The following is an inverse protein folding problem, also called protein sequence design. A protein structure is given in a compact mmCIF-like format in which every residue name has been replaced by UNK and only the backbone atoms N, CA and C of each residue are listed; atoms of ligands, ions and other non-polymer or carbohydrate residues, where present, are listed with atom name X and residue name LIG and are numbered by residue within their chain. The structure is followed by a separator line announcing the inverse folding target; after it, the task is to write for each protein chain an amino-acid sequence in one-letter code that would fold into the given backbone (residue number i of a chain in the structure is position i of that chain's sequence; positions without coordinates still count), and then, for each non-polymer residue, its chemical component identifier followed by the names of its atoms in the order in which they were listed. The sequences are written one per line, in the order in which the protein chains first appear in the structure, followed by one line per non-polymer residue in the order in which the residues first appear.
data_IF_773763474152
#
_entry.id   IF_773763474152
#
_cell.length_a   1.000
_cell.length_b   1.000
_cell.length_c   1.000
_cell.angle_alpha   90.00
_cell.angle_beta   90.00
_cell.angle_gamma   90.00
#
_symmetry.space_group_name_H-M   'P 1'
#
loop_
_entity.id
_entity.type
_entity.pdbx_description
1 polymer ?
#
# COMPACT_ATOMS: atom_id res chain seq x y z
N UNK A 1 -33.50 -0.26 -21.84
CA UNK A 1 -31.84 -0.26 -22.31
C UNK A 1 -31.41 0.13 -20.50
N UNK A 2 -30.50 -0.98 -20.30
CA UNK A 2 -31.07 -0.75 -18.95
C UNK A 2 -29.33 -0.30 -18.43
N UNK A 3 -29.95 1.06 -17.77
CA UNK A 3 -28.95 1.38 -16.52
C UNK A 3 -28.35 0.53 -15.65
N UNK A 4 -27.12 0.15 -16.28
CA UNK A 4 -26.52 -0.51 -15.48
C UNK A 4 -25.34 0.79 -14.88
N UNK A 5 -26.01 1.50 -13.86
CA UNK A 5 -25.41 2.36 -13.02
C UNK A 5 -23.62 2.03 -12.95
N UNK A 6 -22.94 3.25 -12.89
CA UNK A 6 -21.76 2.70 -12.60
C UNK A 6 -21.34 2.86 -11.21
N UNK A 7 -20.30 1.98 -10.21
CA UNK A 7 -20.00 1.40 -9.20
C UNK A 7 -18.97 1.58 -8.65
N UNK A 8 -18.45 2.73 -7.56
CA UNK A 8 -16.95 3.34 -7.43
C UNK A 8 -17.07 1.76 -6.39
N UNK A 9 -15.02 1.53 -6.46
CA UNK A 9 -14.51 0.81 -6.08
C UNK A 9 -12.77 1.08 -6.17
N UNK A 10 -12.39 -0.19 -5.27
CA UNK A 10 -10.95 0.42 -4.72
C UNK A 10 -10.36 -1.53 -5.94
N UNK A 11 -9.16 -1.08 -6.67
CA UNK A 11 -8.92 -2.20 -7.04
C UNK A 11 -7.75 -2.84 -5.89
N UNK A 12 -8.47 -4.28 -5.58
CA UNK A 12 -7.38 -5.05 -4.10
C UNK A 12 -6.43 -5.69 -4.96
N UNK A 13 -6.65 -6.40 -5.85
CA UNK A 13 -5.44 -7.23 -6.79
C UNK A 13 -5.95 -6.88 -8.16
N UNK A 14 -4.63 -7.24 -8.80
CA UNK A 14 -4.72 -7.61 -10.29
C UNK A 14 -3.83 -9.00 -10.83
N UNK A 15 -4.20 -9.95 -11.80
CA UNK A 15 -3.17 -11.09 -12.45
C UNK A 15 -3.96 -11.04 -13.50
N UNK A 16 -2.86 -10.94 -14.55
CA UNK A 16 -3.04 -11.57 -15.69
C UNK A 16 -4.31 -10.82 -16.51
N UNK A 17 -4.05 -9.78 -16.40
CA UNK A 17 -5.61 -8.64 -16.84
C UNK A 17 -6.52 -8.93 -15.95
N UNK A 18 -6.83 -9.20 -15.24
CA UNK A 18 -8.00 -9.31 -14.50
C UNK A 18 -7.47 -7.93 -13.05
N UNK A 19 -8.14 -7.82 -12.79
CA UNK A 19 -8.37 -6.71 -11.93
C UNK A 19 -9.66 -7.36 -10.63
N UNK A 20 -9.49 -7.08 -9.53
CA UNK A 20 -10.63 -7.51 -8.62
C UNK A 20 -10.97 -6.33 -8.04
N UNK A 21 -12.27 -5.69 -7.73
CA UNK A 21 -12.55 -4.14 -7.26
C UNK A 21 -13.46 -4.39 -6.34
N UNK A 22 -12.85 -4.40 -5.41
CA UNK A 22 -13.57 -4.04 -4.38
C UNK A 22 -14.58 -3.22 -4.00
N UNK A 23 -16.49 -2.49 -4.13
CA UNK A 23 -17.06 -1.80 -4.04
C UNK A 23 -17.28 -1.43 -2.39
N UNK A 24 -17.60 -0.15 -2.51
CA UNK A 24 -18.34 0.42 -0.90
C UNK A 24 -19.37 -0.26 -0.19
N UNK A 25 -19.88 -1.51 -0.72
CA UNK A 25 -20.51 -2.70 0.00
C UNK A 25 -19.97 -3.53 0.28
N UNK A 26 -18.63 -4.11 0.13
CA UNK A 26 -17.79 -4.87 0.46
C UNK A 26 -17.67 -6.24 -0.48
N UNK A 27 -18.64 -5.62 -1.74
CA UNK A 27 -18.80 -6.99 -2.97
C UNK A 27 -17.11 -6.59 -3.48
N UNK A 28 -16.63 -7.76 -3.95
CA UNK A 28 -15.71 -8.19 -4.89
C UNK A 28 -15.84 -8.78 -6.10
N UNK A 29 -15.94 -7.77 -6.97
CA UNK A 29 -16.09 -7.90 -8.61
C UNK A 29 -14.85 -8.84 -9.21
N UNK A 30 -14.89 -9.45 -9.94
CA UNK A 30 -13.60 -9.84 -11.27
C UNK A 30 -13.62 -8.86 -12.52
N UNK A 31 -13.15 -8.20 -12.40
CA UNK A 31 -13.08 -7.02 -13.78
C UNK A 31 -11.50 -7.11 -14.82
N UNK A 32 -12.54 -6.59 -15.91
CA UNK A 32 -11.36 -6.58 -17.27
C UNK A 32 -11.67 -4.98 -17.12
N UNK A 33 -10.15 -4.59 -17.81
CA UNK A 33 -9.61 -3.30 -18.04
C UNK A 33 -10.55 -2.70 -19.65
N UNK A 34 -11.35 -1.84 -19.51
CA UNK A 34 -10.97 -1.04 -21.11
C UNK A 34 -9.38 -1.26 -22.01
N UNK A 35 -10.05 -1.87 -23.09
CA UNK A 35 -8.76 -1.21 -24.39
C UNK A 35 -8.00 -0.15 -24.56
N UNK A 36 -8.95 0.96 -24.17
CA UNK A 36 -8.22 2.24 -23.85
C UNK A 36 -7.54 3.14 -23.16
N UNK A 37 -7.13 1.75 -21.77
CA UNK A 37 -6.09 2.36 -21.19
C UNK A 37 -5.26 1.52 -21.53
N UNK A 38 -4.80 0.65 -22.30
CA UNK A 38 -3.68 0.14 -22.73
C UNK A 38 -3.26 1.28 -23.97
N UNK A 39 -3.80 1.68 -24.85
CA UNK A 39 -3.52 2.85 -26.15
C UNK A 39 -3.48 3.94 -25.10
N UNK A 40 -4.12 4.22 -23.94
CA UNK A 40 -3.27 5.16 -23.68
C UNK A 40 -1.78 5.31 -22.46
N UNK A 41 -1.39 4.14 -22.56
CA UNK A 41 0.00 3.87 -21.63
C UNK A 41 -0.84 3.67 -19.69
N UNK A 42 -1.90 3.80 -19.42
CA UNK A 42 -1.96 3.96 -18.61
C UNK A 42 -2.49 2.34 -18.13
N UNK A 43 -1.72 1.73 -17.06
CA UNK A 43 -1.89 0.14 -16.37
C UNK A 43 -2.47 0.67 -15.26
N UNK A 44 -4.44 0.27 -14.90
CA UNK A 44 -4.87 -0.33 -13.58
C UNK A 44 -3.36 -0.70 -12.70
N UNK A 45 -3.79 -0.13 -11.52
CA UNK A 45 -2.44 -0.46 -9.93
C UNK A 45 -3.73 -1.26 -9.04
N UNK A 46 -3.27 -1.61 -8.59
CA UNK A 46 -3.93 -2.18 -6.63
C UNK A 46 -4.17 -0.88 -6.11
N UNK A 47 -4.78 -0.62 -5.44
CA UNK A 47 -5.02 0.82 -4.30
C UNK A 47 -5.82 1.81 -5.73
N UNK A 48 -5.99 1.34 -7.10
CA UNK A 48 -6.79 2.65 -7.73
C UNK A 48 -8.00 2.63 -7.17
N UNK A 49 -8.65 3.73 -7.63
CA UNK A 49 -9.82 3.83 -7.09
C UNK A 49 -10.69 3.71 -8.23
N UNK A 50 -11.51 3.17 -8.86
CA UNK A 50 -12.44 2.86 -9.90
C UNK A 50 -13.76 2.90 -9.85
N UNK A 51 -14.18 3.30 -11.67
CA UNK A 51 -15.60 3.25 -11.70
C UNK A 51 -16.04 2.16 -12.60
N UNK A 52 -16.69 1.03 -12.09
CA UNK A 52 -16.58 -0.23 -13.00
C UNK A 52 -18.18 -0.39 -13.36
N UNK A 53 -18.48 -1.08 -14.15
CA UNK A 53 -19.48 -1.66 -14.79
C UNK A 53 -20.04 -2.85 -14.73
N UNK A 54 -21.34 -3.02 -13.70
CA UNK A 54 -21.23 -4.65 -13.22
C UNK A 54 -22.24 -5.46 -14.07
N UNK A 55 -22.05 -6.60 -14.66
CA UNK A 55 -23.08 -7.28 -15.81
C UNK A 55 -23.45 -7.96 -14.50
N UNK A 56 -24.84 -9.16 -15.04
CA UNK A 56 -25.57 -9.78 -14.26
C UNK A 56 -24.86 -11.14 -13.66
N UNK A 57 -23.84 -11.28 -14.67
CA UNK A 57 -22.80 -12.59 -13.92
C UNK A 57 -21.91 -12.39 -12.65
N UNK A 58 -21.98 -10.56 -12.24
CA UNK A 58 -21.19 -10.37 -11.44
C UNK A 58 -19.78 -10.33 -11.88
N UNK A 59 -19.54 -10.03 -13.28
CA UNK A 59 -18.46 -9.49 -14.00
C UNK A 59 -18.18 -8.28 -13.73
N UNK A 60 -17.02 -7.81 -13.67
CA UNK A 60 -17.09 -6.05 -14.20
C UNK A 60 -15.93 -5.26 -15.26
N UNK A 61 -16.72 -4.40 -16.10
CA UNK A 61 -15.47 -4.04 -16.65
C UNK A 61 -15.09 -2.16 -15.87
N UNK A 62 -13.81 -1.84 -15.74
CA UNK A 62 -13.07 -1.13 -15.72
C UNK A 62 -13.36 0.09 -16.15
N UNK A 63 -14.26 1.24 -15.92
CA UNK A 63 -14.90 2.68 -17.22
C UNK A 63 -13.57 3.71 -17.01
N UNK A 64 -13.67 3.82 -15.54
CA UNK A 64 -12.59 4.73 -15.31
C UNK A 64 -11.42 4.60 -14.43
N UNK A 65 -10.21 5.04 -14.06
CA UNK A 65 -9.47 5.21 -13.01
C UNK A 65 -9.86 6.74 -12.67
N UNK A 66 -9.88 6.82 -11.33
CA UNK A 66 -9.96 8.44 -10.64
C UNK A 66 -8.27 9.07 -10.11
N UNK A 67 -8.04 10.16 -10.06
CA UNK A 67 -6.81 10.41 -9.92
C UNK A 67 -6.09 10.01 -8.80
N UNK A 68 -5.12 9.73 -9.07
CA UNK A 68 -4.21 9.30 -8.27
C UNK A 68 -3.58 10.03 -7.65
N UNK A 69 -3.36 10.21 -6.26
CA UNK A 69 -2.74 10.69 -5.10
C UNK A 69 -1.41 10.68 -4.68
N UNK A 70 -0.81 9.51 -5.03
CA UNK A 70 0.65 9.42 -5.06
C UNK A 70 0.71 7.25 -6.09
N UNK A 71 1.94 7.23 -6.46
CA UNK A 71 1.85 5.56 -6.84
C UNK A 71 3.48 4.99 -7.11
N UNK A 72 3.58 3.93 -6.70
CA UNK A 72 4.90 3.29 -6.69
C UNK A 72 4.80 2.66 -8.06
N UNK A 73 6.32 2.43 -9.00
CA UNK A 73 6.46 1.67 -10.13
C UNK A 73 6.62 0.34 -9.22
N UNK A 74 7.35 0.02 -8.36
CA UNK A 74 8.14 -1.37 -7.64
C UNK A 74 8.12 -1.43 -6.12
N UNK A 75 6.74 -2.17 -5.61
CA UNK A 75 5.69 -2.98 -6.46
C UNK A 75 4.91 -2.16 -6.59
N UNK A 76 3.73 -2.39 -7.97
CA UNK A 76 3.15 -1.33 -8.81
C UNK A 76 1.77 -1.44 -8.11
N UNK A 77 2.04 0.02 -7.04
CA UNK A 77 0.63 0.13 -6.26
C UNK A 77 0.27 1.42 -6.28
N UNK A 78 -1.14 1.81 -5.86
CA UNK A 78 -1.38 3.51 -5.76
C UNK A 78 -1.87 3.77 -4.40
N UNK A 79 -2.33 4.98 -4.41
CA UNK A 79 -3.12 5.59 -3.48
C UNK A 79 -2.73 5.29 -1.79
N UNK A 80 -1.43 5.15 -1.72
CA UNK A 80 -0.65 4.48 -0.42
C UNK A 80 -0.81 5.62 0.07
N UNK A 81 -1.15 5.47 2.02
CA UNK A 81 -1.19 6.80 2.79
C UNK A 81 0.33 6.34 3.51
N UNK A 82 0.57 4.84 3.67
CA UNK A 82 1.47 4.87 4.41
C UNK A 82 2.55 4.20 3.74
N UNK A 83 3.93 4.21 4.18
CA UNK A 83 5.30 3.70 3.89
C UNK A 83 5.69 2.81 5.02
N UNK A 84 5.29 1.30 5.56
CA UNK A 84 6.19 0.80 7.13
C UNK A 84 7.55 0.17 6.74
N UNK A 85 8.53 0.94 6.60
CA UNK A 85 9.89 0.55 6.74
C UNK A 85 10.42 -0.43 8.12
N UNK A 86 10.17 -1.79 7.42
CA UNK A 86 10.52 -2.83 8.39
C UNK A 86 12.38 -2.77 8.31
N UNK A 87 13.25 -2.71 9.14
CA UNK A 87 14.38 -2.80 9.26
C UNK A 87 14.94 -3.50 10.12
N UNK A 88 15.63 -4.25 10.09
CA UNK A 88 16.40 -5.31 10.82
C UNK A 88 17.83 -4.54 12.26
N UNK A 89 17.65 -4.86 13.08
CA UNK A 89 18.51 -3.67 13.77
C UNK A 89 19.53 -4.48 13.90
N UNK A 90 20.20 -5.36 13.20
CA UNK A 90 21.28 -6.72 13.33
C UNK A 90 21.52 -7.37 11.97
N UNK A 91 21.12 -8.50 11.59
CA UNK A 91 21.14 -9.77 11.16
C UNK A 91 20.20 -9.54 10.10
N UNK A 92 20.11 -8.81 8.59
CA UNK A 92 21.38 -8.11 8.09
C UNK A 92 21.72 -6.96 8.94
N UNK A 93 22.80 -6.17 8.74
CA UNK A 93 23.06 -4.61 9.61
C UNK A 93 21.98 -3.38 8.99
N UNK A 94 20.99 -2.66 9.57
CA UNK A 94 20.83 -1.85 8.78
C UNK A 94 21.33 -1.30 7.97
N UNK A 95 21.02 -0.75 6.65
CA UNK A 95 21.93 -0.18 5.95
C UNK A 95 21.30 1.33 5.70
N UNK A 96 21.64 2.56 6.42
CA UNK A 96 21.53 3.46 7.09
C UNK A 96 20.81 4.29 5.35
N UNK A 97 21.81 4.31 4.56
CA UNK A 97 22.08 4.77 3.55
C UNK A 97 20.20 4.82 2.48
N UNK A 98 20.57 3.13 2.44
CA UNK A 98 19.46 2.71 1.97
C UNK A 98 17.92 3.03 2.61
N UNK A 99 17.75 3.10 3.82
CA UNK A 99 16.70 3.65 4.60
C UNK A 99 16.44 5.06 4.37
N UNK A 100 17.71 6.11 4.82
CA UNK A 100 17.20 7.15 4.44
C UNK A 100 16.46 7.38 3.02
N UNK A 101 17.17 7.11 1.84
CA UNK A 101 16.36 6.79 0.51
C UNK A 101 15.19 6.70 0.59
N UNK A 102 14.91 5.18 1.31
CA UNK A 102 13.46 5.03 1.32
C UNK A 102 12.26 5.73 1.65
N UNK A 103 13.04 6.43 2.85
CA UNK A 103 11.87 7.74 3.68
C UNK A 103 11.64 8.98 2.55
N UNK A 104 13.04 9.24 2.38
CA UNK A 104 13.06 10.32 1.25
C UNK A 104 12.04 10.45 -0.23
N UNK A 105 12.26 9.04 -0.47
CA UNK A 105 11.41 8.49 -1.52
C UNK A 105 9.65 8.70 -0.98
N UNK A 106 9.48 8.35 0.19
CA UNK A 106 8.26 8.12 0.70
C UNK A 106 7.63 9.50 0.84
N UNK A 107 8.53 10.43 1.30
CA UNK A 107 8.20 12.11 1.32
C UNK A 107 7.80 12.56 0.13
N UNK A 108 8.91 12.43 -0.56
CA UNK A 108 8.23 12.77 -2.08
C UNK A 108 7.15 12.74 -2.90
N UNK A 109 6.69 11.33 -2.37
CA UNK A 109 5.40 11.14 -3.02
C UNK A 109 4.28 11.28 -2.29
N UNK A 110 4.60 12.10 -0.98
CA UNK A 110 3.46 12.34 0.26
C UNK A 110 2.78 11.13 0.34
N UNK A 111 3.78 9.91 0.70
CA UNK A 111 3.23 8.74 1.65
C UNK A 111 4.05 9.06 2.90
N UNK A 112 2.96 9.10 4.30
CA UNK A 112 3.94 9.34 5.64
C UNK A 112 4.69 7.72 5.88
N UNK A 113 5.97 8.16 6.22
CA UNK A 113 6.99 6.59 6.61
C UNK A 113 6.78 7.10 7.71
N UNK A 114 6.80 5.20 8.48
CA UNK A 114 7.38 4.76 9.42
C UNK A 114 8.19 3.77 9.34
N UNK A 115 9.02 3.44 11.30
CA UNK A 115 9.78 2.61 10.83
C UNK A 115 9.54 1.30 12.07
N UNK A 116 9.84 0.23 11.70
CA UNK A 116 9.58 -0.89 12.33
C UNK A 116 10.86 -1.54 12.47
N UNK A 117 12.01 -1.33 13.43
CA UNK A 117 13.11 -1.66 13.99
C UNK A 117 12.46 -3.29 14.61
N UNK A 118 13.19 -4.22 13.39
CA UNK A 118 13.35 -5.70 14.29
C UNK A 118 14.19 -6.41 14.24
N UNK A 119 14.11 -7.58 15.20
CA UNK A 119 15.11 -8.43 15.62
C UNK A 119 15.33 -7.78 17.23
N UNK A 120 14.64 -6.73 17.47
CA UNK A 120 14.79 -6.41 19.42
C UNK A 120 15.30 -7.30 20.18
N UNK A 121 14.98 -8.68 19.87
CA UNK A 121 15.37 -9.95 20.93
C UNK A 121 16.81 -10.09 21.08
N UNK A 122 17.23 -9.40 19.31
CA UNK A 122 18.71 -10.32 19.22
C UNK A 122 19.62 -8.81 19.52
N UNK A 123 19.46 -7.62 19.33
CA UNK A 123 20.40 -6.55 20.21
C UNK A 123 19.22 -5.03 20.11
N UNK A 124 20.22 -4.36 21.05
CA UNK A 124 19.12 -3.08 21.29
C UNK A 124 18.94 -2.28 19.82
N UNK A 125 17.90 -1.59 19.88
CA UNK A 125 17.35 -0.88 18.84
C UNK A 125 17.34 0.83 19.36
N UNK A 126 17.45 0.55 21.18
CA UNK A 126 17.40 2.09 21.20
C UNK A 126 17.66 3.26 20.57
N UNK A 127 19.41 3.50 20.07
CA UNK A 127 20.04 4.35 19.58
C UNK A 127 19.01 4.94 17.94
N UNK A 128 19.06 4.11 17.24
CA UNK A 128 18.45 4.35 16.28
C UNK A 128 17.05 4.97 15.99
N UNK A 129 16.13 3.89 17.40
CA UNK A 129 14.60 4.46 17.71
C UNK A 129 14.53 5.89 18.25
N UNK A 130 15.73 6.50 18.75
CA UNK A 130 15.63 7.66 19.32
C UNK A 130 16.06 8.81 18.00
N UNK A 131 17.26 8.25 17.63
CA UNK A 131 17.44 9.09 16.48
C UNK A 131 16.45 9.42 15.56
N UNK A 132 15.48 8.64 14.68
CA UNK A 132 14.69 8.57 14.29
C UNK A 132 13.34 9.27 14.48
N UNK A 133 12.89 8.64 16.34
CA UNK A 133 11.84 9.30 16.46
C UNK A 133 12.40 10.81 16.58
N UNK A 134 13.13 11.15 17.41
CA UNK A 134 13.66 12.80 17.58
C UNK A 134 13.43 13.56 15.84
N UNK A 135 13.57 12.85 14.58
CA UNK A 135 13.72 13.70 13.16
C UNK A 135 11.98 13.29 12.76
N UNK A 136 11.43 13.04 13.63
CA UNK A 136 9.67 13.40 13.59
C UNK A 136 9.34 11.87 12.82
N UNK A 137 9.82 10.73 12.63
CA UNK A 137 9.37 9.43 12.17
C UNK A 137 8.28 9.05 13.45
N UNK A 138 7.09 8.12 12.98
CA UNK A 138 6.66 7.40 13.48
C UNK A 138 7.85 5.66 13.80
N UNK A 139 7.85 5.04 15.03
CA UNK A 139 8.93 4.01 15.02
C UNK A 139 8.72 3.40 16.04
N UNK A 140 8.76 1.94 15.47
CA UNK A 140 8.38 0.44 16.79
C UNK A 140 9.59 -0.16 16.98
N UNK A 141 9.41 -1.07 17.75
CA UNK A 141 10.61 -1.65 18.08
C UNK A 141 9.73 -3.29 18.44
N UNK A 142 9.89 -4.15 17.63
CA UNK A 142 9.26 -5.62 17.32
C UNK A 142 10.31 -6.87 17.44
N UNK A 143 9.96 -7.59 17.30
CA UNK A 143 10.54 -9.17 17.46
C UNK A 143 8.86 -9.99 17.04
N UNK A 144 9.60 -10.46 15.92
CA UNK A 144 8.62 -11.64 15.37
C UNK A 144 8.87 -12.94 15.61
N UNK A 145 9.83 -13.32 16.50
CA UNK A 145 9.85 -14.21 16.95
C UNK A 145 9.21 -14.36 18.28
N UNK A 146 9.41 -13.30 19.36
CA UNK A 146 8.75 -13.48 20.24
C UNK A 146 7.37 -12.76 20.79
N UNK A 147 7.23 -11.84 19.58
CA UNK A 147 5.95 -11.41 19.18
C UNK A 147 5.78 -10.31 20.37
N UNK A 148 7.04 -9.46 20.77
CA UNK A 148 7.11 -8.12 21.33
C UNK A 148 6.81 -7.05 19.99
N UNK A 149 6.11 -6.16 20.94
CA UNK A 149 5.76 -4.75 20.28
C UNK A 149 4.38 -5.19 18.81
N UNK A 150 4.30 -6.51 18.45
CA UNK A 150 3.72 -6.74 17.06
C UNK A 150 2.16 -6.22 17.50
N UNK A 151 1.64 -6.39 18.61
CA UNK A 151 0.86 -5.31 19.08
C UNK A 151 0.22 -3.76 18.32
N UNK A 152 1.32 -2.86 18.56
CA UNK A 152 1.69 -1.38 18.42
C UNK A 152 1.37 -1.39 17.33
N UNK A 153 1.43 -2.09 16.04
CA UNK A 153 1.38 -1.83 14.85
C UNK A 153 0.03 -1.68 14.45
N UNK A 154 -0.70 -2.84 15.05
CA UNK A 154 -2.37 -2.94 14.74
C UNK A 154 -2.66 -1.79 14.60
N UNK A 155 -2.95 -0.68 15.67
CA UNK A 155 -3.91 0.70 15.45
C UNK A 155 -3.21 1.85 14.87
N UNK A 156 -1.67 1.58 14.16
CA UNK A 156 -1.26 2.08 13.16
C UNK A 156 -1.17 1.97 11.96
N UNK A 157 -2.20 0.59 11.53
CA UNK A 157 -2.05 0.16 10.21
C UNK A 157 -3.75 0.32 10.19
N UNK A 158 -4.78 1.11 11.07
CA UNK A 158 -6.28 0.38 10.78
C UNK A 158 -6.54 2.07 9.96
N UNK A 159 -7.39 1.37 9.12
CA UNK A 159 -8.32 2.77 8.50
C UNK A 159 -7.34 3.42 7.38
N UNK A 160 -6.00 2.39 6.76
CA UNK A 160 -5.04 3.60 6.26
C UNK A 160 -4.37 2.67 5.31
N UNK A 161 -4.36 2.53 3.93
CA UNK A 161 -3.30 1.89 2.98
C UNK A 161 -2.05 1.93 2.67
N UNK A 162 -1.36 0.88 3.79
CA UNK A 162 0.02 0.98 4.26
C UNK A 162 0.75 0.01 3.04
N UNK A 163 1.76 0.42 2.70
CA UNK A 163 2.72 -0.45 1.67
C UNK A 163 3.83 -0.74 2.77
#
# INVERSE_FOLDING_TARGET
MDELGLKAGIIVKGIDGFYYVESGEGTVYECRARGIFRKNHVTPLAGDKVEISVMPDNTGTICSILPRKNYFDRPPVANIDRLAVVVSVTDPKPNILVLDTIIALAESRNIEPALIFSKVDLKDASLLYEEYKHAGFECFCVSSSTGEGVSDIKPFLSGKVTA
#
